data_IF_364103183979
#
_entry.id   IF_364103183979
#
_cell.length_a   1.000
_cell.length_b   1.000
_cell.length_c   1.000
_cell.angle_alpha   90.00
_cell.angle_beta   90.00
_cell.angle_gamma   90.00
#
_symmetry.space_group_name_H-M   'P 1'
#
loop_
_entity.id
_entity.type
_entity.pdbx_description
1 polymer ?
#
# COMPACT_ATOMS: atom_id res chain seq x y z
N UNK A 1 -20.03 -5.55 -14.84
CA UNK A 1 -19.34 -3.96 -15.00
C UNK A 1 -18.38 -4.46 -15.97
N UNK A 2 -17.88 -4.16 -17.25
CA UNK A 2 -17.07 -4.23 -17.80
C UNK A 2 -16.28 -2.98 -18.95
N UNK A 3 -16.82 -1.93 -18.19
CA UNK A 3 -16.28 -0.89 -18.42
C UNK A 3 -14.88 -0.42 -17.09
N UNK A 4 -13.36 -0.71 -18.02
CA UNK A 4 -12.52 -0.63 -16.50
C UNK A 4 -11.88 0.94 -15.94
N UNK A 5 -12.99 2.15 -16.50
CA UNK A 5 -12.86 3.24 -15.82
C UNK A 5 -13.66 3.37 -14.60
N UNK A 6 -14.86 2.78 -14.78
CA UNK A 6 -16.06 2.25 -13.74
C UNK A 6 -15.54 1.56 -12.84
N UNK A 7 -14.85 0.50 -13.48
CA UNK A 7 -14.30 -0.43 -11.93
C UNK A 7 -13.21 -0.10 -11.27
N UNK A 8 -12.17 1.20 -11.58
CA UNK A 8 -11.18 1.91 -11.27
C UNK A 8 -11.54 3.04 -10.20
N UNK A 9 -12.61 3.63 -11.06
CA UNK A 9 -13.85 4.92 -9.83
C UNK A 9 -14.26 4.18 -9.15
N UNK A 10 -15.03 3.05 -8.91
CA UNK A 10 -14.98 2.49 -8.15
C UNK A 10 -14.73 1.92 -7.11
N UNK A 11 -13.44 1.67 -7.39
CA UNK A 11 -12.41 0.68 -6.46
C UNK A 11 -11.99 1.67 -5.82
N UNK A 12 -11.26 3.01 -6.40
CA UNK A 12 -10.90 4.44 -5.46
C UNK A 12 -11.64 4.86 -4.80
N UNK A 13 -13.34 4.94 -5.18
CA UNK A 13 -14.13 5.31 -4.10
C UNK A 13 -14.72 4.61 -3.26
N UNK A 14 -14.73 3.25 -3.15
CA UNK A 14 -15.16 2.73 -2.25
C UNK A 14 -13.88 2.25 -0.85
N UNK A 15 -12.85 2.03 -1.82
CA UNK A 15 -11.42 1.85 -0.92
C UNK A 15 -11.50 3.73 -0.16
N UNK A 16 -11.86 4.41 -0.59
CA UNK A 16 -11.81 6.06 0.48
C UNK A 16 -12.97 5.91 1.04
N UNK A 17 -13.98 5.17 0.62
CA UNK A 17 -15.14 5.69 2.02
C UNK A 17 -14.86 4.78 2.89
N UNK A 18 -14.20 3.42 2.98
CA UNK A 18 -13.99 2.46 3.79
C UNK A 18 -12.81 3.10 5.10
N UNK A 19 -11.77 3.55 3.60
CA UNK A 19 -10.73 4.34 4.73
C UNK A 19 -11.63 5.18 5.34
N UNK A 20 -12.17 6.33 5.02
CA UNK A 20 -12.55 7.04 6.03
C UNK A 20 -13.32 6.78 7.26
N UNK A 21 -14.62 5.72 6.67
CA UNK A 21 -14.76 5.09 8.20
C UNK A 21 -13.62 4.64 9.21
N UNK A 22 -12.92 3.93 8.94
CA UNK A 22 -12.14 3.19 9.47
C UNK A 22 -10.89 4.42 9.62
N UNK A 23 -10.53 5.27 9.13
CA UNK A 23 -9.47 6.32 9.74
C UNK A 23 -10.13 7.62 10.39
N UNK A 24 -11.55 7.61 10.84
CA UNK A 24 -12.11 8.45 11.33
C UNK A 24 -12.13 8.00 12.93
N UNK A 25 -12.28 7.02 12.96
CA UNK A 25 -11.80 5.86 14.38
C UNK A 25 -10.44 5.74 14.69
N UNK A 26 -9.60 5.12 14.04
CA UNK A 26 -8.46 5.13 14.05
C UNK A 26 -6.83 6.01 14.02
N UNK A 27 -7.60 6.71 13.77
CA UNK A 27 -6.19 7.95 14.26
C UNK A 27 -6.43 9.45 15.06
N UNK A 28 -7.49 8.92 15.54
CA UNK A 28 -7.92 9.54 17.27
C UNK A 28 -7.20 8.70 18.19
N UNK A 29 -6.23 7.42 17.87
CA UNK A 29 -5.36 6.79 18.73
C UNK A 29 -4.08 6.89 18.56
N UNK A 30 -3.34 6.75 19.30
CA UNK A 30 -1.54 6.99 19.30
C UNK A 30 -0.75 5.96 19.68
N UNK A 31 0.36 5.56 18.65
CA UNK A 31 1.30 4.90 19.19
C UNK A 31 0.31 3.21 18.36
N UNK A 32 0.37 2.40 20.10
CA UNK A 32 0.52 0.70 19.70
C UNK A 32 -0.97 0.61 19.64
N UNK A 33 -2.30 1.52 20.27
CA UNK A 33 -3.57 1.38 19.75
C UNK A 33 -3.79 1.53 18.33
N UNK A 34 -3.02 2.67 17.73
CA UNK A 34 -3.44 2.74 16.16
C UNK A 34 -2.97 1.59 15.85
N UNK A 35 -2.27 0.80 15.81
CA UNK A 35 -2.13 -0.37 15.13
C UNK A 35 -2.89 -1.76 15.33
N UNK A 36 -3.31 -1.57 16.77
CA UNK A 36 -4.08 -2.82 17.21
C UNK A 36 -5.91 -2.09 16.36
N UNK A 37 -5.89 -1.60 16.47
CA UNK A 37 -7.10 -0.84 16.06
C UNK A 37 -7.33 -1.15 14.22
N UNK A 38 -6.20 -0.97 13.78
CA UNK A 38 -6.04 -0.97 12.89
C UNK A 38 -5.69 -2.19 11.75
N UNK A 39 -4.91 -3.39 12.63
CA UNK A 39 -5.38 -4.75 13.35
C UNK A 39 -6.65 -5.34 13.12
N UNK A 40 -7.45 -4.97 13.78
CA UNK A 40 -9.14 -5.10 14.36
C UNK A 40 -9.36 -5.40 12.83
N UNK A 41 -9.14 -3.96 12.63
CA UNK A 41 -10.24 -3.66 11.42
C UNK A 41 -9.91 -4.19 10.44
N UNK A 42 -8.02 -4.50 9.72
CA UNK A 42 -8.25 -5.38 8.59
C UNK A 42 -8.72 -6.96 9.16
N UNK A 43 -8.77 -7.53 10.17
CA UNK A 43 -9.72 -8.68 10.58
C UNK A 43 -10.68 -9.18 10.31
N UNK A 44 -11.52 -8.24 10.40
CA UNK A 44 -12.52 -7.93 10.67
C UNK A 44 -12.91 -7.68 8.82
N UNK A 45 -12.29 -7.03 8.04
CA UNK A 45 -12.27 -6.81 6.55
C UNK A 45 -12.25 -8.52 5.72
N UNK A 46 -10.93 -9.05 6.15
CA UNK A 46 -10.65 -10.28 6.24
C UNK A 46 -11.72 -11.45 5.98
N UNK A 47 -12.74 -11.51 7.49
CA UNK A 47 -13.77 -12.02 7.55
C UNK A 47 -14.84 -11.94 7.07
N UNK A 48 -14.85 -10.71 6.70
CA UNK A 48 -16.19 -10.08 6.02
C UNK A 48 -15.88 -10.87 4.64
N UNK A 49 -14.69 -10.48 3.72
CA UNK A 49 -14.89 -11.22 2.43
C UNK A 49 -14.51 -12.56 2.83
N UNK A 50 -14.37 -13.72 3.40
CA UNK A 50 -14.79 -14.80 3.94
C UNK A 50 -16.36 -15.08 3.42
N UNK A 51 -16.56 -14.21 4.51
CA UNK A 51 -18.34 -14.41 4.51
C UNK A 51 -19.61 -14.11 3.14
N UNK A 52 -18.95 -13.25 2.45
CA UNK A 52 -19.75 -13.15 1.60
C UNK A 52 -19.39 -14.20 0.36
N UNK A 53 -20.43 -14.81 0.30
CA UNK A 53 -20.23 -16.39 -0.94
C UNK A 53 -20.61 -15.84 -2.36
N UNK A 54 -21.08 -14.62 -2.35
CA UNK A 54 -21.73 -14.31 -3.68
C UNK A 54 -19.97 -13.50 -4.48
N UNK A 55 -19.13 -13.39 -3.84
CA UNK A 55 -17.70 -12.91 -4.26
C UNK A 55 -16.72 -14.54 -4.28
N UNK A 56 -17.33 -15.51 -4.03
CA UNK A 56 -16.10 -16.55 -3.85
C UNK A 56 -16.00 -16.92 -2.38
N UNK A 57 -16.19 -16.45 -1.70
CA UNK A 57 -16.24 -16.98 -0.25
C UNK A 57 -14.68 -17.27 0.12
N UNK A 58 -14.48 -18.59 1.14
CA UNK A 58 -13.11 -18.71 0.67
C UNK A 58 -12.25 -19.00 0.00
N UNK A 59 -12.95 -19.71 -0.94
CA UNK A 59 -12.41 -20.13 -2.10
C UNK A 59 -11.40 -19.29 -3.25
N UNK A 60 -12.01 -18.05 -3.01
CA UNK A 60 -12.25 -16.58 -4.18
C UNK A 60 -12.82 -17.17 -5.25
N UNK A 61 -12.72 -16.38 -6.20
CA UNK A 61 -13.38 -16.31 -7.51
C UNK A 61 -12.46 -15.81 -8.84
N UNK A 62 -12.53 -16.85 -9.70
CA UNK A 62 -11.80 -16.12 -10.89
C UNK A 62 -12.20 -15.13 -11.74
N UNK A 63 -12.06 -13.95 -12.10
CA UNK A 63 -12.46 -13.24 -12.81
C UNK A 63 -12.66 -13.61 -14.26
N UNK A 64 -14.02 -13.34 -14.67
CA UNK A 64 -14.34 -13.91 -16.41
C UNK A 64 -13.23 -13.19 -17.36
N UNK A 65 -12.94 -12.05 -16.90
CA UNK A 65 -12.34 -11.07 -18.10
C UNK A 65 -11.39 -10.22 -17.29
N UNK A 66 -10.35 -9.62 -17.80
CA UNK A 66 -9.84 -8.27 -17.58
C UNK A 66 -10.63 -6.83 -17.54
N UNK A 67 -10.87 -6.12 -17.33
CA UNK A 67 -11.42 -4.47 -17.41
C UNK A 67 -11.13 -4.07 -18.49
N UNK A 68 -11.63 -3.90 -19.52
CA UNK A 68 -12.26 -3.35 -20.49
C UNK A 68 -11.82 -2.01 -20.60
N UNK A 69 -11.36 -1.60 -21.28
CA UNK A 69 -10.98 0.12 -21.61
C UNK A 69 -11.40 0.28 -23.14
N UNK A 70 -12.46 0.75 -23.54
CA UNK A 70 -12.90 0.79 -25.27
C UNK A 70 -11.94 1.75 -25.95
N UNK A 71 -10.84 1.28 -26.57
CA UNK A 71 -10.35 1.66 -27.81
C UNK A 71 -8.73 2.42 -27.13
N UNK A 72 -8.58 2.83 -25.84
CA UNK A 72 -7.64 3.30 -25.63
C UNK A 72 -6.21 2.97 -25.34
N UNK A 73 -6.60 1.53 -24.36
CA UNK A 73 -5.93 0.30 -23.11
C UNK A 73 -6.22 -0.76 -23.66
N UNK A 74 -5.08 -2.05 -24.27
CA UNK A 74 -5.73 -3.01 -24.20
C UNK A 74 -5.01 -4.23 -22.93
N UNK A 75 -6.01 -4.33 -22.05
CA UNK A 75 -5.02 -4.93 -21.03
C UNK A 75 -4.90 -6.78 -21.09
N UNK A 76 -5.25 -7.13 -22.15
CA UNK A 76 -4.79 -8.90 -22.66
C UNK A 76 -3.21 -8.47 -23.11
N UNK A 77 -3.11 -7.32 -24.05
CA UNK A 77 -1.51 -7.34 -24.10
C UNK A 77 -0.64 -7.00 -22.99
N UNK A 78 0.61 -7.77 -22.48
CA UNK A 78 0.92 -7.32 -21.16
C UNK A 78 2.15 -6.51 -20.98
N UNK A 79 2.35 -6.21 -22.48
CA UNK A 79 3.38 -4.76 -22.77
C UNK A 79 2.67 -3.72 -22.51
N UNK A 80 1.51 -3.44 -22.69
CA UNK A 80 0.77 -2.50 -22.83
C UNK A 80 0.10 -2.14 -21.17
N UNK A 81 0.09 -3.55 -20.60
CA UNK A 81 -0.69 -3.71 -19.07
C UNK A 81 0.87 -3.05 -18.19
N UNK A 82 2.24 -3.34 -18.26
CA UNK A 82 3.40 -3.12 -18.30
C UNK A 82 3.38 -1.33 -18.21
N UNK A 83 3.51 -0.77 -19.10
CA UNK A 83 3.30 0.49 -18.84
C UNK A 83 2.36 1.61 -18.57
N UNK A 84 1.51 1.12 -18.34
CA UNK A 84 -0.20 1.27 -17.94
C UNK A 84 0.75 1.54 -16.53
N UNK A 85 0.83 0.69 -15.70
CA UNK A 85 1.09 0.03 -14.25
C UNK A 85 2.17 1.15 -13.93
N UNK A 86 3.50 1.24 -14.45
CA UNK A 86 4.41 1.77 -14.88
C UNK A 86 4.35 3.51 -14.46
N UNK A 87 3.15 3.92 -15.61
CA UNK A 87 3.00 5.26 -15.47
C UNK A 87 2.02 5.75 -14.28
N UNK A 88 1.29 4.85 -13.54
CA UNK A 88 0.50 4.58 -12.31
C UNK A 88 1.33 4.74 -11.32
N UNK A 89 2.87 4.06 -11.07
CA UNK A 89 3.81 3.75 -10.14
C UNK A 89 4.02 5.63 -10.39
N UNK A 90 4.76 6.14 -11.60
CA UNK A 90 5.50 7.47 -11.54
C UNK A 90 4.22 8.60 -10.91
N UNK A 91 2.93 8.58 -11.40
CA UNK A 91 1.90 9.43 -11.01
C UNK A 91 1.57 9.60 -9.44
N UNK A 92 1.87 7.89 -8.85
CA UNK A 92 1.77 8.24 -7.36
C UNK A 92 3.27 8.57 -6.32
N UNK A 93 4.09 7.84 -7.10
CA UNK A 93 5.75 8.95 -6.62
C UNK A 93 5.38 10.05 -7.08
N UNK A 94 5.07 10.76 -7.65
CA UNK A 94 5.01 12.78 -8.14
C UNK A 94 3.89 12.99 -6.99
N UNK A 95 2.74 12.24 -7.07
CA UNK A 95 1.58 12.31 -6.15
C UNK A 95 2.18 12.74 -4.67
N UNK A 96 2.80 11.44 -4.15
CA UNK A 96 3.06 11.28 -2.50
C UNK A 96 4.05 12.60 -2.79
N UNK A 97 5.59 12.82 -3.79
CA UNK A 97 6.45 13.43 -3.73
C UNK A 97 5.73 15.39 -3.29
N UNK A 98 4.44 15.29 -4.20
CA UNK A 98 3.86 16.36 -4.07
C UNK A 98 3.21 17.05 -2.91
N UNK A 99 2.83 15.70 -1.96
CA UNK A 99 1.65 15.61 -1.27
C UNK A 99 2.98 16.06 -0.11
N UNK A 100 3.79 15.38 0.32
CA UNK A 100 5.02 15.17 1.50
C UNK A 100 5.64 16.97 1.52
N UNK A 101 5.70 17.49 0.17
CA UNK A 101 6.84 18.81 0.33
C UNK A 101 5.48 20.01 0.13
N UNK A 102 4.01 19.40 0.34
CA UNK A 102 3.45 20.88 0.15
C UNK A 102 3.16 21.59 1.90
N UNK A 103 2.23 22.28 1.89
CA UNK A 103 2.06 22.91 3.18
C UNK A 103 0.93 21.59 4.29
N UNK A 104 0.71 20.41 3.58
CA UNK A 104 -0.04 19.62 3.96
C UNK A 104 0.65 18.88 4.37
N UNK A 105 1.84 18.42 4.35
CA UNK A 105 3.01 17.77 4.65
C UNK A 105 3.80 18.79 5.61
N UNK A 106 3.75 20.01 5.90
CA UNK A 106 4.32 20.18 6.59
C UNK A 106 4.17 20.46 7.56
N UNK A 107 2.45 20.69 7.73
CA UNK A 107 2.10 20.79 9.12
C UNK A 107 1.54 18.91 9.78
N UNK A 108 1.90 18.27 8.70
CA UNK A 108 1.88 16.39 9.64
C UNK A 108 2.95 16.61 10.26
N UNK A 109 4.15 16.82 9.45
CA UNK A 109 5.48 16.31 10.28
C UNK A 109 5.83 17.68 11.36
N UNK A 110 5.26 18.35 11.55
CA UNK A 110 4.71 19.38 12.55
C UNK A 110 3.90 19.00 13.92
N UNK A 111 3.11 18.03 13.43
CA UNK A 111 2.26 17.44 13.88
C UNK A 111 3.20 16.33 14.64
N UNK A 112 4.08 15.21 13.99
CA UNK A 112 4.99 14.47 14.45
C UNK A 112 5.87 14.93 15.36
N UNK A 113 6.48 16.05 14.97
CA UNK A 113 7.37 16.84 15.79
C UNK A 113 6.87 17.31 17.59
N UNK A 114 6.16 17.91 17.27
CA UNK A 114 5.49 18.25 19.07
C UNK A 114 4.22 18.74 18.58
N UNK A 115 3.12 17.65 18.47
CA UNK A 115 1.50 18.21 18.71
C UNK A 115 1.16 18.87 19.32
N UNK A 116 1.11 18.89 20.80
CA UNK A 116 0.84 20.34 21.32
C UNK A 116 1.20 21.66 21.09
N UNK A 117 2.33 22.13 20.40
CA UNK A 117 2.60 22.77 19.73
C UNK A 117 2.11 23.49 18.03
N UNK A 118 1.82 22.34 17.45
CA UNK A 118 1.01 22.40 16.03
C UNK A 118 -0.53 23.00 16.62
N UNK A 119 -1.03 22.53 17.55
CA UNK A 119 -2.59 23.19 18.14
C UNK A 119 -2.14 24.33 18.39
N UNK A 120 -1.21 24.99 19.36
CA UNK A 120 -0.84 26.11 19.71
C UNK A 120 -0.91 27.08 18.39
N UNK A 121 -0.44 27.02 17.18
CA UNK A 121 0.22 27.91 16.34
C UNK A 121 -1.89 27.78 15.20
N UNK A 122 -2.75 27.06 16.01
CA UNK A 122 -3.86 27.18 15.10
C UNK A 122 -3.85 26.27 14.27
N UNK A 123 -3.12 25.21 14.38
CA UNK A 123 -3.82 23.76 13.21
C UNK A 123 -3.76 22.80 13.84
N UNK A 124 -5.38 21.45 13.19
CA UNK A 124 -5.70 20.70 13.78
C UNK A 124 -5.11 19.43 13.64
N UNK A 125 -4.13 18.79 14.43
CA UNK A 125 -3.43 17.40 13.06
C UNK A 125 -4.53 16.56 12.84
N UNK A 126 -5.73 16.47 13.47
CA UNK A 126 -6.62 15.26 13.40
C UNK A 126 -7.43 15.02 11.51
N UNK A 127 -7.69 16.55 11.04
CA UNK A 127 -7.86 16.25 9.91
C UNK A 127 -6.93 15.91 8.43
N UNK A 128 -5.59 16.51 8.79
CA UNK A 128 -4.56 16.20 7.84
C UNK A 128 -4.23 14.65 8.31
N UNK A 129 -4.36 14.21 9.82
CA UNK A 129 -3.49 12.50 9.32
C UNK A 129 -5.25 11.23 8.88
N UNK A 130 -6.38 12.16 9.08
CA UNK A 130 -7.42 11.42 8.73
C UNK A 130 -7.47 11.36 6.81
N UNK A 131 -7.48 12.69 6.16
CA UNK A 131 -6.96 12.87 4.83
C UNK A 131 -6.00 11.81 4.62
N UNK A 132 -5.01 12.03 5.24
CA UNK A 132 -3.53 11.02 4.54
C UNK A 132 -3.77 9.60 4.29
N UNK A 133 -4.50 9.59 5.49
CA UNK A 133 -5.41 8.06 5.48
C UNK A 133 -6.12 7.67 4.31
N UNK A 134 -7.42 8.44 4.48
CA UNK A 134 -7.96 7.90 3.23
C UNK A 134 -7.65 8.34 1.58
N UNK A 135 -6.17 8.97 1.47
CA UNK A 135 -5.26 9.42 0.28
C UNK A 135 -4.74 7.77 0.42
N UNK A 136 -3.83 7.47 1.35
CA UNK A 136 -3.62 5.96 1.07
C UNK A 136 -4.21 5.33 0.79
N UNK A 137 -5.35 4.96 1.59
CA UNK A 137 -6.56 3.92 1.19
C UNK A 137 -7.30 3.96 -0.57
N UNK A 138 -6.87 5.29 -0.96
CA UNK A 138 -7.29 5.49 -2.00
C UNK A 138 -6.64 4.80 -3.34
N UNK A 139 -5.45 5.23 -2.82
CA UNK A 139 -3.92 4.60 -3.42
C UNK A 139 -4.02 3.12 -3.29
N UNK A 140 -3.83 2.67 -2.55
CA UNK A 140 -4.31 1.29 -2.28
C UNK A 140 -5.42 0.20 -3.21
N UNK A 141 -6.49 1.26 -2.63
CA UNK A 141 -7.68 0.04 -3.46
C UNK A 141 -7.62 0.08 -5.10
N UNK A 142 -6.66 1.16 -5.64
CA UNK A 142 -6.49 1.26 -7.36
C UNK A 142 -5.53 0.07 -7.43
N UNK A 143 -3.64 0.19 -6.47
CA UNK A 143 -3.27 -0.87 -6.42
C UNK A 143 -3.87 -2.18 -6.15
N UNK A 144 -4.65 -2.45 -5.43
CA UNK A 144 -5.24 -4.02 -5.21
C UNK A 144 -6.37 -4.14 -6.86
N UNK A 145 -7.41 -3.02 -7.18
CA UNK A 145 -7.83 -3.18 -8.49
C UNK A 145 -6.81 -3.66 -9.73
N UNK A 146 -5.92 -3.43 -9.95
CA UNK A 146 -3.99 -3.17 -10.38
C UNK A 146 -4.15 -5.21 -10.50
N UNK A 147 -3.86 -5.14 -9.46
CA UNK A 147 -3.50 -6.97 -8.47
C UNK A 147 -4.20 -7.40 -9.33
N UNK A 148 -5.83 -7.30 -8.90
CA UNK A 148 -6.74 -8.16 -9.53
C UNK A 148 -6.70 -8.41 -11.20
N UNK A 149 -6.66 -7.50 -12.19
CA UNK A 149 -6.44 -7.12 -13.14
C UNK A 149 -5.12 -8.12 -13.61
N UNK A 150 -4.34 -8.45 -12.93
CA UNK A 150 -2.72 -8.90 -13.38
C UNK A 150 -3.17 -10.09 -12.88
N UNK A 151 -3.63 -10.81 -11.76
CA UNK A 151 -3.29 -12.02 -11.36
C UNK A 151 -4.85 -13.27 -11.90
N UNK A 152 -5.75 -12.11 -12.12
CA UNK A 152 -7.13 -12.27 -12.55
C UNK A 152 -8.04 -13.54 -11.92
N UNK A 153 -7.33 -13.32 -10.26
CA UNK A 153 -7.95 -13.96 -9.25
C UNK A 153 -8.19 -13.21 -8.27
N UNK A 154 -9.28 -12.99 -7.46
CA UNK A 154 -9.66 -12.54 -6.21
C UNK A 154 -9.29 -13.43 -4.65
N UNK A 155 -8.99 -13.49 -3.83
CA UNK A 155 -8.96 -14.33 -2.79
C UNK A 155 -9.09 -13.24 -1.90
N UNK A 156 -9.73 -13.41 -0.63
CA UNK A 156 -9.92 -12.60 0.67
C UNK A 156 -8.36 -12.96 1.16
N UNK A 157 -7.32 -13.84 0.59
CA UNK A 157 -6.19 -13.91 1.08
C UNK A 157 -5.33 -12.74 1.43
N UNK A 158 -5.47 -11.75 0.09
CA UNK A 158 -5.14 -10.42 0.09
C UNK A 158 -5.32 -9.67 1.38
N UNK A 159 -6.64 -9.29 1.85
CA UNK A 159 -7.13 -8.72 2.61
C UNK A 159 -6.63 -9.04 3.95
N UNK A 160 -5.66 -10.30 4.10
CA UNK A 160 -4.96 -11.07 5.53
C UNK A 160 -4.01 -10.00 6.05
N UNK A 161 -3.31 -10.07 7.64
CA UNK A 161 -2.80 -9.08 7.76
C UNK A 161 -1.02 -9.57 7.61
N UNK A 162 -1.41 -10.69 7.21
CA UNK A 162 0.33 -10.93 6.98
C UNK A 162 0.58 -10.44 5.50
N UNK A 163 -0.23 -10.08 4.69
CA UNK A 163 -0.21 -9.10 3.73
C UNK A 163 0.44 -7.57 4.08
N UNK A 164 -0.32 -7.49 4.78
CA UNK A 164 0.13 -5.82 5.32
C UNK A 164 1.30 -5.80 5.76
N UNK A 165 2.01 -6.82 6.54
CA UNK A 165 3.26 -7.12 6.95
C UNK A 165 4.21 -7.25 6.34
N UNK A 166 3.89 -7.68 4.77
CA UNK A 166 4.89 -8.07 3.74
C UNK A 166 5.35 -6.59 3.28
N UNK A 167 4.42 -5.74 3.04
CA UNK A 167 4.11 -4.32 2.39
C UNK A 167 5.15 -3.53 3.46
N UNK A 168 4.87 -3.38 4.67
CA UNK A 168 5.32 -2.90 5.79
C UNK A 168 6.97 -2.98 5.66
N UNK A 169 7.19 -4.52 5.34
CA UNK A 169 8.92 -4.86 5.16
C UNK A 169 9.34 -4.32 3.92
N UNK A 170 8.32 -4.46 2.58
CA UNK A 170 9.40 -3.47 1.39
C UNK A 170 9.12 -2.20 1.81
N UNK A 171 8.59 -1.25 2.11
CA UNK A 171 8.72 0.28 2.75
C UNK A 171 9.80 0.14 3.98
N UNK A 172 10.08 -0.55 4.59
CA UNK A 172 11.21 -0.34 6.12
C UNK A 172 12.33 -0.67 4.91
N UNK A 173 12.75 -1.68 4.29
CA UNK A 173 14.04 -2.20 3.75
C UNK A 173 14.06 -1.01 2.54
N UNK A 174 13.33 -0.96 2.51
CA UNK A 174 14.24 0.26 0.99
C UNK A 174 14.14 1.52 1.31
N UNK A 175 13.39 2.16 2.97
CA UNK A 175 13.77 3.23 3.84
C UNK A 175 12.39 4.06 3.83
N UNK A 176 11.93 4.13 4.74
CA UNK A 176 10.83 4.82 5.16
C UNK A 176 11.15 6.95 5.42
N UNK A 177 12.53 7.17 4.81
CA UNK A 177 12.29 8.77 5.28
C UNK A 177 12.68 8.98 3.27
N UNK A 178 12.38 8.20 2.64
CA UNK A 178 12.23 8.51 0.96
C UNK A 178 11.04 8.02 0.02
N UNK A 179 10.19 8.70 -0.56
CA UNK A 179 9.38 8.36 -1.64
C UNK A 179 10.03 7.18 -2.49
N UNK A 180 10.65 7.35 -2.92
CA UNK A 180 11.12 6.38 -3.79
C UNK A 180 11.75 4.69 -2.66
N UNK A 181 12.05 5.26 -1.85
CA UNK A 181 12.15 3.49 -1.10
C UNK A 181 11.89 2.38 -1.25
N UNK A 182 10.23 2.98 -0.87
CA UNK A 182 9.62 1.20 -1.08
C UNK A 182 9.51 1.04 -2.07
N UNK A 183 9.79 1.43 -3.53
CA UNK A 183 9.81 0.79 -4.65
C UNK A 183 11.21 0.13 -4.78
N UNK A 184 12.32 0.81 -4.43
CA UNK A 184 13.44 -0.31 -3.95
C UNK A 184 13.32 -1.19 -3.24
N UNK A 185 13.22 -1.15 -2.46
CA UNK A 185 12.82 -2.51 -1.36
C UNK A 185 11.58 -3.49 -1.57
N UNK A 186 10.35 -2.79 -2.86
CA UNK A 186 9.85 -3.85 -3.00
C UNK A 186 10.20 -4.38 -4.28
N UNK A 187 11.35 -3.83 -4.71
CA UNK A 187 12.03 -4.62 -6.08
C UNK A 187 13.17 -5.71 -5.35
N UNK A 188 13.57 -4.61 -4.71
CA UNK A 188 14.75 -6.05 -3.71
C UNK A 188 13.99 -6.99 -3.60
N UNK A 189 12.85 -7.12 -2.62
CA UNK A 189 12.08 -8.49 -1.95
C UNK A 189 11.67 -9.19 -3.03
N UNK A 190 10.95 -9.13 -4.02
CA UNK A 190 10.50 -9.49 -5.38
C UNK A 190 11.38 -10.67 -6.31
N UNK A 191 12.57 -9.49 -5.95
CA UNK A 191 13.70 -10.23 -6.67
C UNK A 191 14.40 -11.51 -5.88
N UNK A 192 14.37 -10.75 -4.48
CA UNK A 192 14.95 -11.94 -3.88
C UNK A 192 14.23 -13.42 -3.37
N UNK A 193 12.47 -12.96 -3.33
CA UNK A 193 11.64 -13.79 -3.72
C UNK A 193 11.85 -15.19 -4.34
N UNK A 194 11.69 -14.51 -5.94
CA UNK A 194 11.67 -15.44 -7.01
C UNK A 194 13.02 -15.91 -7.55
N UNK A 195 14.51 -15.47 -6.89
CA UNK A 195 15.26 -16.29 -6.84
C UNK A 195 15.55 -16.86 -5.63
N UNK A 196 15.19 -17.12 -4.54
CA UNK A 196 15.27 -18.20 -3.64
C UNK A 196 13.67 -19.45 -3.67
N UNK A 197 12.94 -18.64 -4.59
CA UNK A 197 11.79 -19.59 -5.07
C UNK A 197 12.42 -20.62 -5.57
N UNK A 198 13.21 -20.09 -7.36
CA UNK A 198 13.84 -20.94 -8.09
C UNK A 198 14.39 -21.85 -7.33
N UNK A 199 15.12 -21.81 -5.94
CA UNK A 199 16.28 -22.55 -5.06
C UNK A 199 15.77 -23.30 -4.47
N UNK A 200 14.73 -23.21 -3.65
CA UNK A 200 14.45 -24.03 -2.42
C UNK A 200 12.90 -23.77 -2.55
N UNK A 201 11.70 -24.95 -2.21
CA UNK A 201 10.74 -24.45 -2.26
C UNK A 201 10.39 -23.59 -0.38
N UNK A 202 10.98 -23.92 0.20
CA UNK A 202 11.08 -23.46 1.25
C UNK A 202 11.72 -22.12 1.73
N UNK A 203 11.74 -21.45 0.85
CA UNK A 203 12.11 -20.02 0.58
C UNK A 203 11.73 -18.91 2.14
N UNK A 204 10.24 -19.27 2.29
CA UNK A 204 10.30 -18.15 3.38
C UNK A 204 10.94 -18.58 4.67
N UNK A 205 11.74 -19.73 5.00
CA UNK A 205 12.73 -19.98 6.05
C UNK A 205 14.27 -19.57 5.88
N UNK A 206 14.24 -18.79 4.94
CA UNK A 206 16.12 -18.58 4.26
C UNK A 206 15.52 -17.08 4.47
N UNK A 207 14.40 -15.97 3.74
CA UNK A 207 13.56 -14.89 3.97
C UNK A 207 13.48 -14.14 5.35
N UNK A 208 13.40 -15.09 6.27
CA UNK A 208 13.06 -14.13 7.58
C UNK A 208 14.27 -14.01 7.90
N UNK A 209 15.05 -14.63 8.19
CA UNK A 209 16.33 -14.23 8.53
C UNK A 209 17.13 -13.27 8.24
N UNK A 210 16.82 -13.65 6.43
CA UNK A 210 17.67 -12.65 5.81
C UNK A 210 17.18 -11.07 5.93
N UNK A 211 16.09 -10.71 5.88
CA UNK A 211 15.35 -9.74 6.74
C UNK A 211 15.35 -9.30 7.76
N UNK A 212 15.19 -9.81 8.98
CA UNK A 212 15.70 -9.51 9.94
C UNK A 212 17.57 -8.65 9.87
N UNK A 213 18.01 -9.64 9.52
CA UNK A 213 19.45 -8.88 9.07
C UNK A 213 19.58 -7.75 8.26
N UNK A 214 19.01 -7.68 7.30
CA UNK A 214 18.95 -6.70 6.48
C UNK A 214 18.18 -5.22 7.33
N UNK A 215 17.69 -5.55 7.93
CA UNK A 215 17.27 -4.59 8.93
C UNK A 215 18.05 -4.11 10.18
N UNK A 216 18.56 -4.95 10.60
CA UNK A 216 19.42 -4.70 11.29
C UNK A 216 20.76 -3.96 11.00
N UNK A 217 21.35 -4.23 9.90
CA UNK A 217 22.51 -3.96 9.60
C UNK A 217 22.31 -2.73 8.74
N UNK A 218 20.86 -2.10 8.03
CA UNK A 218 20.83 -0.76 7.39
C UNK A 218 19.91 -0.34 7.65
N UNK A 219 20.21 0.55 8.91
CA UNK A 219 19.35 1.50 10.00
C UNK A 219 18.71 2.63 9.05
N UNK A 220 19.10 2.87 7.75
CA UNK A 220 18.40 4.41 7.14
C UNK A 220 17.68 3.54 5.92
N UNK A 221 17.81 1.93 5.41
CA UNK A 221 17.02 1.16 4.77
C UNK A 221 18.00 1.60 3.38
N UNK A 222 17.25 0.86 2.18
CA UNK A 222 19.12 0.76 0.80
C UNK A 222 18.48 2.05 0.09
N UNK A 223 17.25 2.83 -0.15
CA UNK A 223 17.63 3.79 -0.59
C UNK A 223 18.33 5.16 0.10
N UNK A 224 18.62 4.84 1.66
CA UNK A 224 19.82 6.23 2.37
C UNK A 224 21.16 5.41 2.04
N UNK A 225 21.69 4.23 1.41
CA UNK A 225 22.87 4.43 0.31
C UNK A 225 23.15 5.04 -0.49
N UNK A 226 22.26 5.66 -1.33
CA UNK A 226 22.21 6.24 -2.57
C UNK A 226 22.34 7.76 -2.17
N UNK A 227 21.47 7.94 -1.27
CA UNK A 227 21.00 9.69 -0.69
C UNK A 227 22.41 9.74 -0.10
N UNK A 228 23.62 9.67 -0.32
CA UNK A 228 24.33 10.41 0.16
C UNK A 228 24.00 12.23 0.67
N UNK A 229 23.24 12.31 1.61
CA UNK A 229 22.95 13.42 2.88
C UNK A 229 23.82 13.47 3.91
N UNK A 230 24.71 14.15 3.92
CA UNK A 230 25.30 14.20 5.37
C UNK A 230 24.92 15.09 6.30
N UNK A 231 24.72 14.83 7.76
CA UNK A 231 24.29 15.14 8.92
C UNK A 231 22.89 14.82 9.18
#
# INVERSE_FOLDING_TARGET
ITNGWLQWALAIGASAVVALAIGAVSVRTSGIYFIMITLAFSQMLYYLGISIEEFGGDDGMRLPKKSQFPGLIDLDNPVAFYYLVLAILIAFLYLGHRLVNSRFGMVIRAAKANEPRTRAIGFSPYPYRLAAFVIAGAMGGLAGALLVNQTVFLTPEFMNWTRSGELMFMVILGGVATTAGPVLGAAVLLLLEDLLAGWTQHWQLILGPLLVLSVLFFRRGLAGIFSRDHG
#
